data_IF_710411102802
#
_entry.id   IF_710411102802
#
_cell.length_a   1.000
_cell.length_b   1.000
_cell.length_c   1.000
_cell.angle_alpha   90.00
_cell.angle_beta   90.00
_cell.angle_gamma   90.00
#
_symmetry.space_group_name_H-M   'P 1'
#
loop_
_entity.id
_entity.type
_entity.pdbx_description
1 polymer ?
#
# COMPACT_ATOMS: atom_id res chain seq x y z
N UNK A 1 0.38 -3.71 3.77
CA UNK A 1 -0.10 -2.84 5.56
C UNK A 1 1.64 -2.56 6.31
N UNK A 2 1.54 -1.50 6.56
CA UNK A 2 2.40 -1.31 7.66
C UNK A 2 2.22 -2.05 9.25
N UNK A 3 3.61 -2.56 9.45
CA UNK A 3 3.53 -3.15 10.80
C UNK A 3 5.16 -3.35 11.47
N UNK A 4 5.32 -3.74 12.40
CA UNK A 4 6.68 -3.88 12.97
C UNK A 4 7.78 -4.68 12.10
N UNK A 5 7.34 -5.26 11.52
CA UNK A 5 8.43 -6.11 10.00
C UNK A 5 8.83 -4.79 9.18
N UNK A 6 7.96 -4.30 8.69
CA UNK A 6 8.38 -3.47 7.83
C UNK A 6 8.67 -2.19 7.92
N UNK A 7 8.38 -1.52 9.15
CA UNK A 7 8.93 -0.40 9.57
C UNK A 7 10.31 -0.36 10.22
N UNK A 8 10.79 -1.81 10.77
CA UNK A 8 11.85 -2.08 11.28
C UNK A 8 13.13 -2.04 9.70
N UNK A 9 12.36 -2.81 8.41
CA UNK A 9 12.86 -2.88 7.02
C UNK A 9 12.79 -0.85 6.51
N UNK A 10 11.79 -0.41 6.68
CA UNK A 10 12.13 1.47 6.50
C UNK A 10 13.47 1.69 6.83
N UNK A 11 13.43 1.53 8.43
CA UNK A 11 14.50 2.00 9.16
C UNK A 11 16.17 1.40 8.99
N UNK A 12 15.65 0.08 8.27
CA UNK A 12 16.75 -0.57 7.92
C UNK A 12 17.46 -0.14 6.22
N UNK A 13 16.73 0.53 5.50
CA UNK A 13 16.71 1.14 4.09
C UNK A 13 17.16 2.32 3.90
N UNK A 14 16.76 3.30 5.17
CA UNK A 14 16.89 4.98 5.76
C UNK A 14 18.57 4.53 6.16
N UNK A 15 18.92 3.67 6.73
CA UNK A 15 20.16 3.60 7.48
C UNK A 15 21.19 3.17 6.27
N UNK A 16 20.56 2.63 5.55
CA UNK A 16 21.46 2.36 4.27
C UNK A 16 22.05 3.63 3.72
N UNK A 17 21.30 4.31 2.92
CA UNK A 17 21.11 5.86 2.53
C UNK A 17 22.19 6.29 3.12
N UNK A 18 21.63 6.72 3.95
CA UNK A 18 23.16 7.19 5.18
C UNK A 18 24.31 6.49 5.01
N UNK A 19 24.85 5.24 5.16
CA UNK A 19 25.57 5.08 4.60
C UNK A 19 26.75 4.91 3.63
N UNK A 20 25.81 4.36 2.60
CA UNK A 20 26.06 4.64 1.63
C UNK A 20 25.49 5.83 0.42
N UNK A 21 26.15 7.20 0.77
CA UNK A 21 25.09 8.77 -0.14
C UNK A 21 24.83 8.14 -1.69
N UNK A 22 25.96 7.53 -2.49
CA UNK A 22 26.15 7.24 -3.76
C UNK A 22 25.28 5.98 -3.96
N UNK A 23 24.47 5.99 -3.38
CA UNK A 23 23.68 4.29 -3.45
C UNK A 23 24.86 3.09 -2.84
N UNK A 24 24.07 1.93 -3.06
CA UNK A 24 24.77 0.80 -2.99
C UNK A 24 26.10 0.08 -3.91
N UNK A 25 26.05 0.83 -4.85
CA UNK A 25 26.73 0.86 -5.78
C UNK A 25 28.64 1.81 -5.73
N UNK A 26 28.28 2.50 -4.87
CA UNK A 26 29.39 3.27 -4.49
C UNK A 26 30.17 2.89 -3.36
N UNK A 27 31.11 3.63 -2.95
CA UNK A 27 31.61 3.65 -1.34
C UNK A 27 30.34 4.07 0.16
N UNK A 28 31.11 2.79 0.76
CA UNK A 28 30.55 3.45 2.15
C UNK A 28 30.84 4.95 2.58
N UNK A 29 30.75 4.96 3.84
CA UNK A 29 31.04 6.61 4.38
C UNK A 29 32.33 6.24 5.06
N UNK A 30 32.25 4.63 5.54
CA UNK A 30 34.23 4.62 6.35
C UNK A 30 35.02 3.68 4.90
N UNK A 31 34.85 3.79 3.87
CA UNK A 31 35.59 3.43 2.73
C UNK A 31 35.53 2.01 2.43
N UNK A 32 35.37 1.21 3.82
CA UNK A 32 35.03 -0.07 3.53
C UNK A 32 33.48 -1.05 3.55
N UNK A 33 33.83 -2.31 2.95
CA UNK A 33 32.26 -2.69 2.76
C UNK A 33 31.55 -2.86 3.68
N UNK A 34 30.24 -2.21 4.04
CA UNK A 34 29.44 -2.42 5.25
C UNK A 34 28.21 -3.10 4.76
N UNK A 35 27.67 -4.05 5.16
CA UNK A 35 26.70 -5.09 4.96
C UNK A 35 25.85 -4.70 6.05
N UNK A 36 24.47 -3.95 5.66
CA UNK A 36 23.17 -3.49 6.41
C UNK A 36 22.36 -4.95 6.26
N UNK A 37 21.67 -5.67 7.66
CA UNK A 37 20.74 -6.65 7.36
C UNK A 37 19.34 -6.34 8.09
N UNK A 38 18.03 -6.95 8.08
CA UNK A 38 17.12 -6.24 8.94
C UNK A 38 16.85 -7.99 9.43
N UNK A 39 17.54 -7.57 10.33
CA UNK A 39 17.52 -9.21 11.07
C UNK A 39 19.40 -9.48 11.99
N UNK A 40 19.08 -10.45 12.43
CA UNK A 40 20.60 -10.67 13.52
C UNK A 40 21.83 -11.41 12.58
N UNK A 41 23.00 -10.78 12.54
CA UNK A 41 24.25 -11.50 12.55
C UNK A 41 23.89 -12.91 11.72
N UNK A 42 24.06 -13.77 10.99
CA UNK A 42 23.89 -14.97 10.67
C UNK A 42 25.28 -16.04 11.31
N UNK A 43 25.42 -17.10 11.89
CA UNK A 43 26.87 -17.49 11.90
C UNK A 43 27.81 -17.19 10.73
N UNK A 44 27.42 -17.55 9.69
CA UNK A 44 28.33 -17.44 9.01
C UNK A 44 29.01 -15.63 8.52
N UNK A 45 28.40 -14.87 9.06
CA UNK A 45 29.18 -13.29 8.69
C UNK A 45 30.26 -13.29 10.00
N UNK A 46 30.25 -13.86 10.54
CA UNK A 46 31.52 -14.20 11.99
C UNK A 46 32.25 -15.51 11.40
N UNK A 47 31.87 -16.10 10.74
CA UNK A 47 32.55 -17.42 10.54
C UNK A 47 32.98 -18.10 9.63
N UNK A 48 32.70 -17.06 8.47
CA UNK A 48 32.97 -17.67 6.58
C UNK A 48 34.48 -16.87 5.98
N UNK A 49 34.40 -17.10 5.05
CA UNK A 49 35.74 -16.16 3.85
C UNK A 49 35.45 -14.49 4.09
N UNK A 50 34.25 -14.30 3.86
CA UNK A 50 33.71 -13.46 3.82
C UNK A 50 32.81 -12.80 5.45
N UNK A 51 33.84 -12.21 6.65
CA UNK A 51 33.44 -11.83 7.82
C UNK A 51 33.70 -10.70 8.44
N UNK A 52 33.41 -10.59 9.12
CA UNK A 52 33.55 -9.42 9.82
C UNK A 52 35.01 -9.00 10.53
N UNK A 53 36.01 -9.88 10.10
CA UNK A 53 37.81 -9.82 10.39
C UNK A 53 38.25 -9.61 9.11
N UNK A 54 37.71 -9.87 7.49
CA UNK A 54 37.92 -9.32 6.92
C UNK A 54 37.81 -8.15 5.88
N UNK A 55 37.46 -6.89 7.01
CA UNK A 55 36.98 -5.81 6.50
C UNK A 55 35.78 -5.53 6.13
N UNK A 56 34.90 -6.21 6.45
CA UNK A 56 33.94 -5.71 6.21
C UNK A 56 33.27 -5.68 7.51
N UNK A 57 32.42 -5.23 7.09
CA UNK A 57 31.53 -4.15 8.91
C UNK A 57 30.13 -4.42 8.73
N UNK A 58 29.25 -4.74 9.72
CA UNK A 58 27.88 -4.83 9.81
C UNK A 58 27.18 -4.24 10.44
N UNK A 59 25.67 -3.56 10.29
CA UNK A 59 25.10 -2.89 10.53
C UNK A 59 23.78 -3.69 10.66
N UNK A 60 23.20 -4.30 11.85
CA UNK A 60 21.80 -4.68 11.97
C UNK A 60 20.63 -4.25 12.72
N UNK A 61 19.60 -3.99 12.36
CA UNK A 61 18.24 -3.79 12.61
C UNK A 61 17.36 -5.02 13.13
N UNK A 62 17.12 -4.97 14.32
CA UNK A 62 16.30 -5.97 14.82
C UNK A 62 14.99 -5.32 15.99
N UNK A 63 14.55 -5.99 15.78
CA UNK A 63 13.65 -5.72 17.37
C UNK A 63 13.66 -6.14 17.91
N UNK A 64 13.80 -4.75 19.58
CA UNK A 64 14.18 -4.94 21.01
C UNK A 64 12.77 -5.49 21.72
N UNK A 65 13.07 -6.51 22.52
CA UNK A 65 11.98 -7.15 23.37
C UNK A 65 11.79 -6.04 24.58
N UNK A 66 10.98 -5.27 24.68
CA UNK A 66 10.74 -3.77 25.48
C UNK A 66 9.14 -3.96 25.48
N UNK A 67 8.62 -3.96 26.61
CA UNK A 67 7.11 -3.38 26.63
C UNK A 67 7.25 -1.70 26.11
N UNK A 68 6.48 -1.51 25.20
CA UNK A 68 6.41 0.10 24.92
C UNK A 68 5.19 0.18 25.29
N UNK A 69 4.97 2.28 25.88
CA UNK A 69 3.81 2.31 25.89
C UNK A 69 2.73 1.71 25.29
N UNK A 70 1.22 2.29 25.96
CA UNK A 70 0.28 2.07 24.86
C UNK A 70 0.43 3.55 24.34
N UNK A 71 0.04 3.55 23.08
CA UNK A 71 -0.21 5.20 22.45
C UNK A 71 -1.74 4.98 22.41
N UNK A 72 -2.70 6.16 23.08
CA UNK A 72 -3.67 6.67 22.93
C UNK A 72 -4.37 7.00 21.00
N UNK A 73 -5.31 5.61 20.55
CA UNK A 73 -6.24 5.74 19.26
C UNK A 73 -6.74 7.58 19.52
N UNK A 74 -7.00 7.50 18.28
CA UNK A 74 -8.03 9.05 18.12
C UNK A 74 -9.28 8.29 18.48
N UNK A 75 -10.10 9.02 18.75
CA UNK A 75 -11.55 8.57 19.39
C UNK A 75 -12.53 8.49 18.02
N UNK A 76 -13.20 7.37 17.59
CA UNK A 76 -14.19 7.71 16.83
C UNK A 76 -13.80 7.09 15.46
N UNK A 77 -12.02 6.70 15.52
CA UNK A 77 -11.55 5.92 14.50
C UNK A 77 -12.14 5.86 12.41
N UNK A 78 -12.25 7.50 12.59
CA UNK A 78 -12.89 7.68 11.70
C UNK A 78 -12.26 7.43 10.24
N UNK A 79 -13.00 6.84 8.98
CA UNK A 79 -12.26 6.59 7.50
C UNK A 79 -12.11 8.28 7.04
N UNK A 80 -10.56 7.65 6.30
CA UNK A 80 -10.69 9.02 5.58
C UNK A 80 -9.82 8.50 4.17
N UNK A 81 -10.36 9.42 3.14
CA UNK A 81 -10.09 9.10 1.60
C UNK A 81 -8.43 9.24 1.87
N UNK A 82 -7.90 8.61 1.78
CA UNK A 82 -6.38 8.23 1.53
C UNK A 82 -5.81 8.61 -0.41
N UNK A 83 -6.57 7.78 -1.11
CA UNK A 83 -6.08 8.45 -2.61
C UNK A 83 -7.59 8.10 -3.15
N UNK A 84 -7.89 8.03 -4.91
CA UNK A 84 -8.53 8.08 -5.66
C UNK A 84 -7.80 7.62 -6.79
N UNK A 85 -9.01 7.02 -7.47
CA UNK A 85 -8.15 6.69 -9.15
C UNK A 85 -9.29 7.06 -10.05
N UNK A 86 -9.29 8.16 -10.73
CA UNK A 86 -10.42 8.44 -12.08
C UNK A 86 -10.09 7.50 -12.55
N UNK A 87 -11.61 7.30 -13.41
CA UNK A 87 -11.83 5.89 -14.45
C UNK A 87 -11.08 6.58 -15.73
N UNK A 88 -10.65 5.62 -16.57
CA UNK A 88 -10.19 5.94 -18.05
C UNK A 88 -11.23 4.84 -18.97
N UNK A 89 -12.24 4.71 -18.56
CA UNK A 89 -13.15 4.80 -19.15
C UNK A 89 -14.54 5.56 -19.10
N UNK A 90 -15.47 5.64 -20.14
CA UNK A 90 -16.40 6.76 -19.87
C UNK A 90 -17.71 6.04 -20.37
N UNK A 91 -18.93 6.91 -20.33
CA UNK A 91 -20.06 6.68 -21.14
C UNK A 91 -20.41 8.10 -21.76
N UNK A 92 -21.14 7.80 -23.21
CA UNK A 92 -21.90 8.94 -23.68
C UNK A 92 -23.69 8.67 -23.32
N UNK A 93 -24.56 9.48 -23.02
CA UNK A 93 -26.22 8.83 -23.38
C UNK A 93 -26.21 9.91 -24.55
N UNK A 94 -26.86 9.46 -25.10
CA UNK A 94 -27.88 9.34 -26.65
C UNK A 94 -29.21 9.14 -26.83
N UNK A 95 -30.19 9.85 -26.43
CA UNK A 95 -31.44 9.74 -26.60
C UNK A 95 -32.14 8.51 -26.17
N UNK A 96 -31.34 8.11 -24.95
CA UNK A 96 -31.78 6.62 -24.06
C UNK A 96 -31.12 5.75 -24.33
N UNK A 97 -30.17 6.10 -24.93
CA UNK A 97 -29.33 4.96 -25.08
C UNK A 97 -27.79 5.23 -24.64
N UNK A 98 -26.89 4.20 -24.58
CA UNK A 98 -25.55 4.52 -23.28
C UNK A 98 -24.73 4.04 -24.37
N UNK A 99 -23.75 4.78 -25.05
CA UNK A 99 -22.41 3.94 -25.35
C UNK A 99 -21.54 4.24 -24.47
N UNK A 100 -20.51 2.98 -24.68
CA UNK A 100 -19.20 2.60 -23.70
C UNK A 100 -17.95 3.13 -24.36
N UNK A 101 -17.16 3.89 -23.77
CA UNK A 101 -16.23 4.87 -24.21
C UNK A 101 -14.86 4.74 -23.69
N UNK A 102 -13.84 3.76 -24.24
CA UNK A 102 -12.54 4.00 -23.69
C UNK A 102 -11.51 5.01 -24.27
N UNK A 103 -10.59 5.61 -23.59
CA UNK A 103 -9.48 6.38 -24.32
C UNK A 103 -8.73 5.71 -24.79
N UNK A 104 -8.29 5.09 -25.67
CA UNK A 104 -7.94 4.60 -26.82
C UNK A 104 -5.80 4.46 -26.23
N UNK A 105 -5.70 5.04 -25.37
CA UNK A 105 -4.35 5.65 -24.40
C UNK A 105 -3.70 5.27 -23.64
N UNK A 106 -5.15 4.73 -22.61
CA UNK A 106 -4.57 4.13 -21.46
C UNK A 106 -5.16 2.64 -20.78
N UNK A 107 -4.89 1.96 -20.19
CA UNK A 107 -5.21 0.62 -19.61
C UNK A 107 -6.53 0.95 -19.32
N UNK A 108 -7.81 0.28 -19.73
CA UNK A 108 -9.29 0.22 -19.13
C UNK A 108 -9.09 -0.02 -17.20
N UNK A 109 -10.09 1.08 -17.02
CA UNK A 109 -10.15 0.94 -15.42
C UNK A 109 -11.42 1.37 -14.90
N UNK A 110 -12.07 0.84 -14.01
CA UNK A 110 -13.30 2.12 -13.30
C UNK A 110 -14.26 0.91 -13.76
N UNK A 111 -15.66 1.66 -12.90
CA UNK A 111 -16.72 0.61 -12.93
C UNK A 111 -17.91 1.78 -13.66
N UNK A 112 -18.65 0.90 -14.44
CA UNK A 112 -19.70 1.27 -15.36
C UNK A 112 -21.03 0.99 -14.68
N UNK A 113 -21.41 1.73 -14.69
CA UNK A 113 -23.42 1.58 -14.06
C UNK A 113 -23.82 2.41 -15.18
N UNK A 114 -25.21 1.42 -15.80
CA UNK A 114 -26.59 1.65 -16.25
C UNK A 114 -27.38 1.73 -15.59
N UNK A 115 -28.69 2.80 -15.77
CA UNK A 115 -29.64 2.40 -14.97
C UNK A 115 -30.81 3.30 -15.84
N UNK A 116 -32.50 2.42 -15.46
CA UNK A 116 -33.43 2.97 -16.30
C UNK A 116 -34.01 4.20 -15.59
N UNK A 117 -34.67 5.20 -16.16
CA UNK A 117 -35.30 6.33 -15.60
C UNK A 117 -36.45 6.46 -14.81
N UNK A 118 -37.33 5.39 -15.68
CA UNK A 118 -38.57 4.87 -14.99
C UNK A 118 -38.17 3.88 -14.21
N UNK A 119 -38.83 3.19 -12.78
CA UNK A 119 -38.42 2.77 -11.89
C UNK A 119 -39.58 1.82 -12.09
N UNK A 120 -38.79 0.30 -12.65
CA UNK A 120 -40.03 -0.75 -13.39
C UNK A 120 -40.65 -0.80 -12.04
N UNK A 121 -41.92 -2.06 -11.75
CA UNK A 121 -42.88 -2.62 -10.37
C UNK A 121 -42.11 -3.83 -10.49
N UNK A 122 -41.22 -4.36 -10.84
CA UNK A 122 -40.01 -5.57 -11.17
C UNK A 122 -39.33 -5.56 -12.31
N UNK A 123 -37.95 -6.30 -11.85
CA UNK A 123 -37.30 -6.12 -12.52
C UNK A 123 -35.77 -5.75 -12.16
N UNK A 124 -34.74 -5.62 -12.72
CA UNK A 124 -33.30 -5.18 -12.72
C UNK A 124 -33.44 -4.02 -13.29
N UNK A 125 -33.52 -2.87 -12.45
CA UNK A 125 -33.70 -1.56 -13.34
C UNK A 125 -32.09 -0.90 -13.58
N UNK A 126 -31.08 -1.35 -13.06
CA UNK A 126 -29.80 -1.24 -12.89
C UNK A 126 -28.54 -2.30 -13.51
N UNK A 127 -27.61 -1.54 -13.75
CA UNK A 127 -26.61 -3.27 -13.80
C UNK A 127 -24.82 -1.82 -13.95
N UNK A 128 -24.49 -2.97 -13.19
CA UNK A 128 -23.10 -1.73 -12.89
C UNK A 128 -21.81 -3.16 -13.41
N UNK A 129 -21.17 -2.82 -14.09
CA UNK A 129 -19.58 -3.84 -14.26
C UNK A 129 -18.26 -2.95 -13.85
N UNK A 130 -17.33 -4.15 -13.45
CA UNK A 130 -16.32 -3.19 -13.01
C UNK A 130 -15.50 -4.00 -14.34
N UNK A 131 -14.74 -2.85 -14.74
CA UNK A 131 -13.86 -2.88 -16.37
C UNK A 131 -12.45 -3.42 -15.94
N UNK A 132 -12.18 -4.72 -16.82
CA UNK A 132 -10.42 -5.16 -16.86
C UNK A 132 -9.42 -4.49 -17.64
N UNK A 133 -8.60 -4.93 -17.47
CA UNK A 133 -7.14 -4.59 -18.75
C UNK A 133 -7.81 -5.48 -20.22
N UNK A 134 -8.41 -6.73 -19.82
CA UNK A 134 -8.98 -7.30 -21.40
C UNK A 134 -10.04 -7.09 -21.92
N UNK A 135 -10.81 -5.85 -21.07
CA UNK A 135 -12.32 -5.50 -21.73
C UNK A 135 -12.25 -4.65 -23.06
N UNK A 136 -13.11 -4.82 -23.85
CA UNK A 136 -13.46 -3.49 -24.91
C UNK A 136 -15.10 -3.33 -24.49
N UNK A 137 -15.11 -1.91 -25.41
CA UNK A 137 -16.43 -1.66 -24.76
C UNK A 137 -17.91 -2.46 -25.39
N UNK A 138 -17.30 -3.16 -26.25
CA UNK A 138 -18.43 -3.63 -26.62
C UNK A 138 -18.74 -5.32 -25.66
N UNK A 139 -17.44 -5.86 -24.44
CA UNK A 139 -17.69 -6.34 -23.62
C UNK A 139 -18.19 -6.51 -22.89
N UNK A 140 -18.24 -5.43 -22.25
CA UNK A 140 -18.80 -4.05 -21.40
C UNK A 140 -20.34 -3.83 -21.58
N UNK A 141 -20.76 -3.16 -22.64
CA UNK A 141 -21.91 -3.27 -23.06
C UNK A 141 -22.85 -4.67 -23.05
N UNK A 142 -22.14 -5.50 -23.47
CA UNK A 142 -22.20 -6.90 -23.48
C UNK A 142 -23.23 -7.75 -22.21
N UNK A 143 -21.92 -7.39 -21.27
CA UNK A 143 -22.07 -7.60 -20.05
C UNK A 143 -23.15 -6.78 -19.38
N UNK A 144 -23.61 -5.54 -19.21
CA UNK A 144 -24.30 -4.85 -18.78
C UNK A 144 -26.00 -4.85 -19.80
N UNK A 145 -25.62 -5.17 -20.78
CA UNK A 145 -27.19 -5.76 -21.51
C UNK A 145 -28.34 -6.94 -20.56
N UNK A 146 -26.97 -7.63 -20.50
CA UNK A 146 -27.49 -9.45 -19.64
C UNK A 146 -27.60 -8.93 -18.57
N UNK A 147 -27.63 -8.14 -18.31
CA UNK A 147 -27.62 -7.37 -16.52
C UNK A 147 -28.81 -7.10 -16.00
N UNK A 148 -29.48 -5.84 -17.61
CA UNK A 148 -30.90 -5.18 -17.75
C UNK A 148 -31.69 -6.56 -17.66
N UNK A 149 -33.03 -5.90 -16.73
CA UNK A 149 -34.27 -6.22 -17.81
C UNK A 149 -34.67 -5.59 -19.34
N UNK A 150 -34.63 -6.57 -19.93
CA UNK A 150 -34.97 -6.51 -21.58
C UNK A 150 -33.88 -5.56 -22.28
N UNK A 151 -32.53 -5.18 -21.50
CA UNK A 151 -30.85 -5.05 -22.02
C UNK A 151 -31.05 -5.77 -23.74
N UNK A 152 -30.56 -4.97 -24.32
CA UNK A 152 -30.07 -4.96 -25.72
C UNK A 152 -28.54 -4.54 -25.95
N UNK A 153 -28.08 -5.12 -26.17
CA UNK A 153 -26.49 -4.65 -26.47
C UNK A 153 -26.35 -4.34 -28.51
N UNK A 154 -25.12 -3.46 -28.74
CA UNK A 154 -24.90 -3.82 -30.13
C UNK A 154 -23.44 -3.01 -30.36
N UNK A 155 -22.65 -3.52 -30.65
CA UNK A 155 -20.89 -3.10 -30.63
C UNK A 155 -21.25 -2.57 -29.10
N UNK A 156 -20.69 -1.25 -29.24
CA UNK A 156 -20.36 -0.54 -27.70
C UNK A 156 -21.67 -0.06 -27.18
N UNK A 157 -22.75 0.21 -27.66
CA UNK A 157 -24.10 0.30 -27.13
C UNK A 157 -24.99 -0.53 -26.19
N UNK A 158 -25.54 0.38 -25.33
CA UNK A 158 -26.62 -0.39 -24.23
C UNK A 158 -28.01 0.48 -24.37
N UNK A 159 -28.63 -0.72 -24.68
CA UNK A 159 -30.19 -0.08 -24.73
C UNK A 159 -31.20 -1.13 -24.34
N UNK A 160 -32.62 -0.26 -23.82
CA UNK A 160 -33.62 -1.11 -23.93
C UNK A 160 -34.82 -0.81 -24.32
N UNK A 161 -35.05 -1.84 -25.32
CA UNK A 161 -36.66 -1.20 -26.24
C UNK A 161 -37.41 -0.68 -25.55
N UNK A 162 -37.84 0.70 -26.04
CA UNK A 162 -38.95 2.03 -25.21
C UNK A 162 -39.42 2.12 -23.96
N UNK A 163 -37.54 1.95 -23.54
CA UNK A 163 -37.26 2.63 -22.42
C UNK A 163 -35.93 3.56 -22.23
N UNK A 164 -35.83 4.68 -21.49
CA UNK A 164 -35.05 6.22 -21.19
C UNK A 164 -33.84 4.95 -20.41
N UNK A 165 -32.82 5.00 -20.67
CA UNK A 165 -31.53 4.42 -20.12
C UNK A 165 -30.39 5.31 -20.12
N UNK A 166 -29.56 5.74 -18.49
CA UNK A 166 -28.65 6.57 -18.40
C UNK A 166 -27.61 5.50 -17.85
N UNK A 167 -26.81 6.26 -17.99
CA UNK A 167 -25.09 5.85 -17.28
C UNK A 167 -24.04 6.63 -16.49
N UNK A 168 -23.21 6.16 -16.18
CA UNK A 168 -21.89 6.69 -15.37
C UNK A 168 -20.97 6.07 -15.36
N UNK A 169 -19.70 6.55 -15.52
CA UNK A 169 -18.73 5.63 -14.64
C UNK A 169 -18.13 6.35 -14.31
N UNK A 170 -17.47 5.61 -12.87
CA UNK A 170 -16.47 6.18 -11.57
C UNK A 170 -15.29 5.19 -11.62
N UNK A 171 -14.88 6.07 -10.86
CA UNK A 171 -13.51 5.48 -10.41
C UNK A 171 -13.43 4.94 -9.23
N UNK A 172 -12.31 4.87 -8.60
CA UNK A 172 -12.04 4.09 -7.33
C UNK A 172 -11.67 4.97 -5.82
N UNK A 173 -12.07 4.86 -4.76
CA UNK A 173 -11.86 5.09 -4.14
C UNK A 173 -11.11 4.49 -2.57
N UNK A 174 -9.31 4.61 -2.16
CA UNK A 174 -9.18 4.16 -0.84
C UNK A 174 -9.49 5.09 0.08
N UNK A 175 -10.14 3.96 1.09
CA UNK A 175 -10.41 4.90 2.66
C UNK A 175 -9.52 4.03 3.22
N UNK A 176 -9.15 4.88 4.54
CA UNK A 176 -8.51 4.17 5.33
C UNK A 176 -8.71 4.59 6.88
N UNK A 177 -8.42 4.12 7.54
CA UNK A 177 -8.96 4.45 9.62
C UNK A 177 -7.73 3.39 10.16
N UNK A 178 -7.11 4.55 10.95
CA UNK A 178 -6.06 4.29 12.60
C UNK A 178 -7.26 3.22 13.06
N UNK A 179 -6.57 2.13 12.97
CA UNK A 179 -6.82 0.47 13.97
C UNK A 179 -6.12 0.40 15.20
N UNK A 180 -4.59 0.70 14.80
CA UNK A 180 -4.04 0.80 16.92
C UNK A 180 -3.05 2.16 15.98
N UNK A 181 -2.39 2.21 16.81
CA UNK A 181 -1.20 3.58 16.88
C UNK A 181 -0.42 2.40 17.88
N UNK A 182 1.13 2.19 17.12
CA UNK A 182 2.35 1.28 18.23
C UNK A 182 3.33 2.15 17.82
N UNK A 183 4.45 1.85 19.55
CA UNK A 183 5.42 2.28 19.34
C UNK A 183 5.99 0.56 19.78
N UNK A 184 6.93 0.91 18.87
CA UNK A 184 8.34 -0.68 18.77
C UNK A 184 9.48 0.14 18.75
N UNK A 185 10.20 -0.89 19.98
CA UNK A 185 11.78 -0.35 20.39
C UNK A 185 12.35 -1.01 19.23
N UNK A 186 13.09 -0.65 17.97
CA UNK A 186 14.50 -1.41 17.52
C UNK A 186 15.68 -1.14 17.89
N UNK A 187 16.85 -2.21 17.38
CA UNK A 187 18.01 -1.93 18.30
C UNK A 187 18.26 -1.89 16.59
N UNK A 188 19.25 -0.64 16.52
CA UNK A 188 20.56 -1.07 15.33
C UNK A 188 21.81 -1.33 16.01
N UNK A 189 22.29 -2.08 15.56
CA UNK A 189 23.58 -2.85 16.23
C UNK A 189 24.74 -2.25 15.05
N UNK A 190 25.91 -1.68 15.45
CA UNK A 190 27.10 -1.59 14.11
C UNK A 190 27.94 -3.06 14.77
N UNK A 191 28.79 -4.10 13.93
CA UNK A 191 29.21 -5.22 14.71
C UNK A 191 30.42 -4.82 13.35
N UNK A 192 31.93 -4.33 13.91
CA UNK A 192 32.97 -4.98 13.16
C UNK A 192 34.61 -4.94 13.91
N UNK A 193 35.43 -5.30 13.23
CA UNK A 193 36.64 -5.68 14.01
C UNK A 193 37.29 -4.61 14.07
N UNK A 194 37.16 -3.27 14.00
CA UNK A 194 37.78 -1.89 13.61
C UNK A 194 37.16 -0.92 14.72
N UNK A 195 37.97 -0.69 15.81
CA UNK A 195 37.45 0.40 16.70
C UNK A 195 37.28 1.72 15.62
N UNK A 196 37.97 1.82 14.78
CA UNK A 196 38.00 3.28 13.79
C UNK A 196 36.71 3.39 13.30
N UNK A 197 36.69 2.24 12.18
CA UNK A 197 35.25 1.95 11.56
C UNK A 197 34.25 2.01 12.57
N UNK A 198 33.91 1.41 13.73
CA UNK A 198 33.11 1.61 15.07
C UNK A 198 32.81 3.22 15.21
N UNK A 199 33.79 3.53 15.38
CA UNK A 199 33.03 5.35 15.75
C UNK A 199 33.21 6.11 14.38
N UNK A 200 33.42 5.99 13.54
CA UNK A 200 33.40 6.50 12.25
C UNK A 200 31.40 6.06 11.80
N UNK A 201 31.12 5.21 11.87
CA UNK A 201 30.08 4.45 11.79
C UNK A 201 28.83 4.81 12.65
N UNK A 202 29.16 4.93 14.18
CA UNK A 202 28.72 5.36 14.88
C UNK A 202 28.30 6.84 15.16
N UNK A 203 29.60 7.57 14.81
CA UNK A 203 28.94 9.58 14.58
C UNK A 203 28.35 9.76 12.95
N UNK A 204 28.47 8.84 12.14
CA UNK A 204 27.53 9.23 10.85
C UNK A 204 26.46 8.69 11.12
N UNK A 205 26.26 7.54 11.42
CA UNK A 205 24.41 6.94 11.91
C UNK A 205 23.40 7.59 13.18
N UNK A 206 24.75 8.18 14.13
CA UNK A 206 24.34 8.96 15.24
C UNK A 206 23.40 10.58 14.91
N UNK A 207 24.70 11.05 14.15
CA UNK A 207 24.15 12.19 13.16
C UNK A 207 23.23 12.17 12.66
N UNK A 208 23.55 11.55 11.53
CA UNK A 208 22.03 11.70 10.47
C UNK A 208 20.42 11.03 11.02
N UNK A 209 20.99 10.43 12.10
CA UNK A 209 19.16 9.69 12.32
C UNK A 209 18.48 11.16 13.85
N UNK A 210 19.47 11.42 14.41
CA UNK A 210 19.46 12.60 14.95
C UNK A 210 18.51 13.58 14.48
N UNK A 211 19.18 13.91 13.31
CA UNK A 211 18.18 14.91 12.41
C UNK A 211 16.69 14.39 12.02
N UNK A 212 16.54 13.54 12.38
CA UNK A 212 15.59 12.84 11.25
C UNK A 212 14.40 12.80 12.85
N UNK A 213 13.22 13.30 12.84
CA UNK A 213 12.26 13.15 13.45
C UNK A 213 11.24 12.66 12.96
N UNK A 214 11.26 12.19 11.54
CA UNK A 214 10.54 10.90 11.08
C UNK A 214 11.03 10.22 10.23
N UNK A 215 10.57 9.08 9.34
CA UNK A 215 11.30 8.52 8.32
C UNK A 215 9.62 7.61 7.92
N UNK A 216 9.99 7.78 6.30
CA UNK A 216 8.89 7.45 5.30
C UNK A 216 8.79 6.03 5.74
N UNK A 217 7.82 5.53 5.81
CA UNK A 217 7.34 3.75 5.97
C UNK A 217 7.30 3.65 4.39
N UNK A 218 7.42 1.97 3.94
CA UNK A 218 7.46 1.21 2.98
C UNK A 218 5.70 1.80 2.00
N UNK A 219 5.23 1.95 2.78
CA UNK A 219 3.66 2.64 2.46
C UNK A 219 3.82 3.65 1.88
N UNK A 220 4.31 4.52 2.28
CA UNK A 220 4.42 5.94 1.59
C UNK A 220 4.12 6.71 3.21
N UNK A 221 4.06 6.56 4.01
CA UNK A 221 3.84 7.22 5.51
C UNK A 221 4.88 7.79 6.16
N UNK A 222 4.49 8.52 7.58
CA UNK A 222 5.81 8.67 8.19
C UNK A 222 5.63 8.14 9.68
N UNK A 223 6.69 7.44 10.34
CA UNK A 223 7.09 6.73 11.03
C UNK A 223 7.89 8.13 12.30
N UNK A 224 7.07 8.34 13.65
CA UNK A 224 8.01 9.21 14.51
C UNK A 224 9.59 8.63 15.08
N UNK A 225 10.62 8.83 14.25
CA UNK A 225 11.41 8.44 14.88
C UNK A 225 12.24 8.89 16.57
N UNK A 226 12.03 8.20 17.49
CA UNK A 226 13.10 8.80 19.11
C UNK A 226 13.87 7.67 19.41
N UNK A 227 15.27 8.52 19.76
CA UNK A 227 16.30 7.79 20.46
C UNK A 227 16.08 7.69 21.50
N UNK A 228 16.50 6.68 22.45
CA UNK A 228 16.22 6.04 23.78
C UNK A 228 17.46 5.93 24.47
N UNK A 229 18.66 5.29 23.70
CA UNK A 229 19.26 4.81 24.46
C UNK A 229 20.62 4.21 23.65
N UNK A 230 22.06 4.06 23.81
CA UNK A 230 22.93 3.98 23.27
C UNK A 230 23.61 2.68 24.79
N UNK A 231 24.27 1.72 23.55
CA UNK A 231 25.20 0.68 24.67
C UNK A 231 26.19 -0.22 23.86
N UNK A 232 27.60 0.09 24.47
CA UNK A 232 28.61 -0.10 24.19
C UNK A 232 28.51 -2.01 24.82
N UNK A 233 28.62 -2.45 23.87
CA UNK A 233 29.10 -4.22 24.45
C UNK A 233 30.06 -5.04 24.02
N UNK A 234 31.36 -4.40 24.31
CA UNK A 234 32.58 -5.07 24.31
C UNK A 234 32.70 -6.40 24.84
N UNK A 235 32.10 -7.14 25.40
CA UNK A 235 31.69 -8.68 25.95
C UNK A 235 32.74 -9.62 25.10
N UNK A 236 32.98 -8.86 23.80
CA UNK A 236 33.48 -10.12 22.77
C UNK A 236 35.06 -9.11 22.36
N UNK A 237 35.71 -7.99 23.09
CA UNK A 237 36.46 -7.08 22.55
C UNK A 237 37.64 -8.47 22.64
N UNK A 238 37.97 -9.61 23.17
CA UNK A 238 38.97 -10.49 22.86
C UNK A 238 39.04 -11.86 21.71
N UNK A 239 38.03 -11.80 21.10
CA UNK A 239 37.69 -12.08 19.76
C UNK A 239 37.72 -10.77 18.79
N UNK A 240 38.41 -9.79 19.21
CA UNK A 240 38.34 -8.61 17.83
C UNK A 240 36.76 -8.63 17.25
N UNK A 241 35.78 -8.78 18.03
CA UNK A 241 34.57 -7.97 17.69
C UNK A 241 33.88 -6.62 18.73
N UNK A 242 33.82 -5.76 17.98
CA UNK A 242 33.21 -4.78 18.30
C UNK A 242 31.97 -4.60 18.53
N UNK A 243 31.24 -4.09 19.16
CA UNK A 243 29.37 -4.06 19.00
C UNK A 243 29.15 -2.80 20.04
N UNK A 244 28.67 -1.97 18.82
CA UNK A 244 27.49 -1.01 19.70
C UNK A 244 26.13 -0.63 19.05
N UNK A 245 25.40 -0.71 19.83
CA UNK A 245 23.80 -1.02 19.85
C UNK A 245 23.31 1.01 20.26
N UNK A 246 22.52 1.07 19.11
CA UNK A 246 21.71 2.13 19.27
C UNK A 246 19.94 2.06 19.36
N UNK A 247 19.44 2.26 20.16
CA UNK A 247 18.07 2.04 20.71
C UNK A 247 17.36 3.28 20.42
N UNK A 248 16.42 2.74 19.33
CA UNK A 248 15.36 3.89 18.66
C UNK A 248 13.90 3.36 18.82
N UNK A 249 12.74 4.26 18.99
CA UNK A 249 11.54 3.90 19.17
C UNK A 249 11.06 4.38 18.22
N UNK A 250 10.48 3.43 17.24
CA UNK A 250 9.60 4.09 16.29
C UNK A 250 8.28 4.28 16.65
N UNK A 251 7.47 5.22 16.62
CA UNK A 251 6.14 5.09 16.70
C UNK A 251 5.32 5.51 15.46
N UNK A 252 4.17 4.45 15.15
CA UNK A 252 3.70 4.69 13.68
C UNK A 252 1.92 4.09 13.79
N UNK A 253 1.49 4.54 12.97
CA UNK A 253 0.12 3.90 12.89
C UNK A 253 -0.39 2.52 11.71
N UNK A 254 -0.69 1.37 12.67
CA UNK A 254 -1.80 0.48 11.96
C UNK A 254 -2.95 1.10 11.69
N UNK A 255 -2.95 0.10 10.12
CA UNK A 255 -4.55 1.07 9.29
C UNK A 255 -4.99 -0.40 8.76
N UNK A 256 -6.44 -0.22 8.53
CA UNK A 256 -7.50 -0.39 7.73
C UNK A 256 -7.34 0.12 6.68
N UNK A 257 -7.48 -0.65 5.50
CA UNK A 257 -7.70 0.09 4.13
C UNK A 257 -8.83 -0.77 3.27
N UNK A 258 -9.57 -0.09 3.27
CA UNK A 258 -10.78 -0.56 2.55
C UNK A 258 -11.22 0.44 0.87
N UNK A 259 -11.21 -0.29 0.13
CA UNK A 259 -11.34 0.26 -1.34
C UNK A 259 -12.48 0.19 -1.57
N UNK A 260 -13.04 0.96 -2.27
CA UNK A 260 -15.29 1.40 -2.52
C UNK A 260 -14.93 2.06 -4.35
N UNK A 261 -15.59 2.22 -5.04
CA UNK A 261 -16.22 2.89 -6.64
C UNK A 261 -16.75 3.80 -6.03
N UNK A 262 -16.48 4.90 -6.57
CA UNK A 262 -17.33 6.16 -6.15
C UNK A 262 -18.96 5.39 -6.17
N UNK A 263 -20.10 6.46 -5.85
CA UNK A 263 -21.31 6.39 -5.91
C UNK A 263 -21.55 6.47 -7.45
N UNK A 264 -22.23 5.33 -7.82
CA UNK A 264 -22.60 5.49 -9.60
C UNK A 264 -24.07 5.29 -9.31
N UNK A 265 -24.77 4.92 -8.86
CA UNK A 265 -26.52 4.93 -8.74
C UNK A 265 -26.89 4.77 -7.10
N UNK A 266 -27.86 5.35 -7.02
CA UNK A 266 -28.62 5.30 -5.15
C UNK A 266 -29.69 3.98 -5.58
N UNK A 267 -29.52 3.80 -4.26
CA UNK A 267 -30.59 2.82 -3.50
C UNK A 267 -31.80 3.37 -2.46
N UNK A 268 -32.86 2.96 -2.56
CA UNK A 268 -33.75 3.19 -1.37
C UNK A 268 -35.19 3.08 -1.19
N UNK A 269 -36.20 3.39 -0.35
CA UNK A 269 -37.15 3.06 -0.13
C UNK A 269 -37.73 4.08 -0.28
N UNK A 270 -39.21 4.72 -1.24
CA UNK A 270 -40.07 5.77 -0.20
C UNK A 270 -41.23 5.19 -0.17
N UNK A 271 -41.72 5.69 1.23
CA UNK A 271 -42.88 5.26 1.85
C UNK A 271 -44.13 6.45 1.33
N UNK A 272 -44.99 5.85 0.66
CA UNK A 272 -46.28 7.21 0.70
C UNK A 272 -46.95 6.83 1.67
N UNK A 273 -47.70 7.81 1.71
CA UNK A 273 -48.82 8.02 3.06
C UNK A 273 -50.61 6.83 3.21
N UNK A 274 -50.17 6.19 1.71
CA UNK A 274 -50.80 5.01 1.96
C UNK A 274 -50.06 3.96 2.27
N UNK A 275 -48.91 3.65 3.36
CA UNK A 275 -47.94 2.46 3.46
C UNK A 275 -47.94 1.71 1.99
N UNK A 276 -47.85 1.89 0.95
CA UNK A 276 -47.21 1.49 -0.18
C UNK A 276 -45.80 1.75 -0.65
N UNK A 277 -44.72 0.90 -0.04
CA UNK A 277 -43.36 1.21 -0.13
C UNK A 277 -42.99 1.29 -1.72
N UNK A 278 -41.90 2.26 -2.28
CA UNK A 278 -41.83 1.78 -3.98
C UNK A 278 -39.78 2.05 -3.62
N UNK A 279 -39.80 0.60 -3.91
CA UNK A 279 -37.85 0.63 -3.70
C UNK A 279 -37.18 1.48 -5.01
N UNK A 280 -36.22 1.62 -5.28
CA UNK A 280 -35.68 2.21 -6.14
C UNK A 280 -33.77 1.75 -6.06
N UNK A 281 -33.36 1.79 -7.12
CA UNK A 281 -32.41 1.31 -7.22
C UNK A 281 -31.74 -0.01 -7.35
N UNK A 282 -30.23 -0.60 -7.50
CA UNK A 282 -29.98 -1.65 -7.15
C UNK A 282 -30.46 -2.45 -6.70
N UNK A 283 -30.63 -4.04 -6.45
CA UNK A 283 -30.64 -5.17 -5.32
C UNK A 283 -29.34 -5.23 -4.70
N UNK A 284 -29.22 -4.99 -3.05
CA UNK A 284 -27.94 -5.26 -2.56
C UNK A 284 -27.09 -5.75 -3.25
N UNK A 285 -26.02 -6.26 -3.72
CA UNK A 285 -25.35 -6.96 -4.47
C UNK A 285 -25.73 -8.30 -3.69
N UNK A 286 -26.04 -9.24 -3.90
CA UNK A 286 -26.04 -10.70 -3.20
C UNK A 286 -24.41 -11.02 -2.64
N UNK A 287 -24.28 -11.92 -2.04
CA UNK A 287 -22.94 -12.19 -1.29
C UNK A 287 -22.02 -13.15 -2.52
N UNK A 288 -22.64 -13.25 -3.60
CA UNK A 288 -21.76 -14.09 -4.67
C UNK A 288 -21.52 -13.07 -5.81
N UNK A 289 -21.98 -11.97 -5.89
CA UNK A 289 -21.21 -10.74 -7.22
C UNK A 289 -19.87 -10.91 -7.47
N UNK A 290 -19.90 -11.59 -8.68
CA UNK A 290 -18.75 -11.31 -9.65
C UNK A 290 -18.28 -10.15 -9.80
N UNK A 291 -18.79 -8.94 -9.92
CA UNK A 291 -18.62 -7.50 -10.21
C UNK A 291 -17.90 -7.07 -8.35
N UNK A 292 -18.05 -7.51 -7.36
CA UNK A 292 -17.65 -6.84 -6.43
C UNK A 292 -16.02 -7.57 -6.42
N UNK A 293 -15.70 -9.02 -6.67
CA UNK A 293 -14.69 -9.69 -6.44
C UNK A 293 -13.78 -8.87 -7.69
N UNK A 294 -14.40 -8.48 -9.02
CA UNK A 294 -13.33 -8.32 -10.37
C UNK A 294 -13.18 -6.96 -9.73
N UNK A 295 -13.98 -6.10 -9.10
CA UNK A 295 -13.43 -4.74 -8.85
C UNK A 295 -12.70 -4.58 -7.60
N UNK A 296 -12.81 -5.71 -6.61
CA UNK A 296 -11.47 -5.95 -6.15
C UNK A 296 -10.38 -6.00 -6.29
N UNK A 297 -10.37 -7.00 -7.24
CA UNK A 297 -9.18 -7.87 -8.23
C UNK A 297 -8.11 -6.20 -9.00
N UNK A 298 -9.18 -5.42 -9.62
CA UNK A 298 -9.00 -4.40 -10.56
C UNK A 298 -8.20 -3.03 -9.32
N UNK A 299 -8.38 -3.21 -8.48
CA UNK A 299 -8.33 -2.71 -7.16
C UNK A 299 -6.85 -3.10 -6.84
N UNK A 300 -6.63 -4.09 -6.38
CA UNK A 300 -5.49 -4.80 -5.97
C UNK A 300 -4.30 -4.53 -6.89
N UNK A 301 -4.79 -4.80 -8.45
CA UNK A 301 -3.58 -4.35 -9.90
C UNK A 301 -3.00 -2.90 -9.29
N UNK A 302 -4.03 -2.09 -9.15
CA UNK A 302 -4.03 -0.56 -8.95
C UNK A 302 -2.74 -0.07 -8.01
N UNK A 303 -3.39 -1.12 -6.71
CA UNK A 303 -2.65 -1.03 -5.23
C UNK A 303 -1.17 -1.77 -5.64
N UNK A 304 -0.65 -2.94 -6.29
CA UNK A 304 0.14 -3.16 -6.75
C UNK A 304 1.45 -2.04 -7.75
N UNK A 305 0.73 -1.56 -8.27
CA UNK A 305 1.69 -0.90 -9.61
C UNK A 305 2.03 0.74 -8.83
N UNK A 306 1.01 0.77 -7.71
CA UNK A 306 1.55 2.23 -6.75
C UNK A 306 2.77 1.65 -5.62
N UNK A 307 2.37 0.54 -5.26
CA UNK A 307 3.90 0.37 -4.54
C UNK A 307 5.15 0.51 -4.90
N UNK A 308 5.28 0.79 -6.20
CA UNK A 308 6.06 1.23 -6.82
C UNK A 308 6.87 2.40 -6.45
N UNK A 309 6.10 3.41 -5.98
CA UNK A 309 6.66 5.09 -5.33
C UNK A 309 6.99 4.62 -4.08
N UNK A 310 8.02 4.20 -3.67
CA UNK A 310 8.66 4.09 -2.48
C UNK A 310 9.87 5.47 -2.03
N UNK A 311 9.78 5.37 -0.60
CA UNK A 311 11.07 6.32 -0.38
C UNK A 311 12.00 6.14 -0.52
N UNK A 312 12.53 4.40 -0.81
CA UNK A 312 13.29 3.82 -1.17
C UNK A 312 13.45 3.18 -2.55
N UNK A 313 13.61 4.01 -3.53
CA UNK A 313 13.83 3.48 -4.61
C UNK A 313 15.04 2.62 -4.97
N UNK A 314 14.97 1.75 -5.57
CA UNK A 314 15.99 1.03 -5.87
C UNK A 314 16.73 0.21 -4.71
N UNK A 315 16.04 0.01 -3.79
CA UNK A 315 16.40 -0.88 -2.68
C UNK A 315 15.30 -2.26 -2.51
N UNK A 316 15.70 -3.30 -1.86
CA UNK A 316 15.60 -4.45 -1.70
C UNK A 316 16.26 -4.88 -0.69
N UNK A 317 15.23 -6.94 0.11
CA UNK A 317 16.00 -7.65 0.53
C UNK A 317 16.27 -8.66 -0.11
N UNK A 318 17.39 -9.10 0.04
CA UNK A 318 17.57 -10.83 -0.26
C UNK A 318 16.62 -11.39 0.69
N UNK A 319 16.93 -13.08 0.58
CA UNK A 319 16.29 -14.17 1.28
C UNK A 319 16.71 -14.39 3.01
N UNK A 320 18.00 -13.27 3.37
CA UNK A 320 18.57 -13.50 4.40
C UNK A 320 18.63 -11.89 5.18
N UNK A 321 17.48 -11.04 4.35
CA UNK A 321 16.94 -9.72 5.02
C UNK A 321 18.23 -8.85 4.77
N UNK A 322 19.12 -9.30 3.92
CA UNK A 322 19.96 -8.23 3.61
C UNK A 322 19.56 -7.22 2.70
N UNK A 323 19.89 -5.95 2.74
CA UNK A 323 19.35 -4.84 1.89
C UNK A 323 20.72 -4.91 0.83
N UNK A 324 19.72 -4.98 -0.47
CA UNK A 324 20.67 -4.98 -2.21
C UNK A 324 19.60 -3.97 -2.62
N UNK A 325 20.62 -3.91 -3.84
CA UNK A 325 19.64 -3.25 -5.14
C UNK A 325 18.76 -3.85 -5.31
N UNK A 326 17.69 -3.22 -5.52
CA UNK A 326 16.12 -4.16 -5.92
C UNK A 326 16.73 -3.79 -8.09
N UNK A 327 16.47 -5.18 -8.40
CA UNK A 327 16.69 -5.78 -9.78
C UNK A 327 15.61 -4.63 -10.40
#
# INVERSE_FOLDING_TARGET
MTDASRVGLALAYNCVQILYPEGLSGSSVTGRQVVLRRGWLLPSDLFAAQNIRNNIDFVTVTMASRKMPEWAEPLGRPWRVQQKVEPTVGVVVTEGTVEIVFSGTSTPAGVVAVWLDDMPRGGAPSAAYAVTAQDTPATVAAALAAALTGGVSNGATVSVPGRVLNGHAGGYGQSVRVTRRQAQLYRVSIWTADATARETLASVLDTALAEQSWISTLDGREAQLRFQSVEDVDTMQNEALYRRDYFYELVFDTLQVQWASEMLCGIGNLSGEDGAAVSFGEVAPGTTNQTVTAALDAMQAVVAAQAAATAYPGLGVDQFGTVVAAA
#
